data_IF_876724844753
#
_entry.id   IF_876724844753
#
_cell.length_a   1.000
_cell.length_b   1.000
_cell.length_c   1.000
_cell.angle_alpha   90.00
_cell.angle_beta   90.00
_cell.angle_gamma   90.00
#
_symmetry.space_group_name_H-M   'P 1'
#
loop_
_entity.id
_entity.type
_entity.pdbx_description
1 polymer ?
#
# COMPACT_ATOMS: atom_id res chain seq x y z
N UNK A 1 -2.24 -12.96 20.49
CA UNK A 1 -2.84 -14.21 19.29
C UNK A 1 -3.19 -13.08 18.45
N UNK A 2 -2.39 -13.27 17.34
CA UNK A 2 -2.76 -12.46 15.90
C UNK A 2 -4.35 -12.89 15.33
N UNK A 3 -4.99 -11.97 14.59
CA UNK A 3 -6.36 -12.53 14.52
C UNK A 3 -6.45 -11.89 12.79
N UNK A 4 -6.40 -12.82 12.05
CA UNK A 4 -6.56 -12.76 10.60
C UNK A 4 -7.51 -11.47 10.33
N UNK A 5 -7.03 -10.48 9.52
CA UNK A 5 -8.50 -9.27 9.12
C UNK A 5 -7.79 -9.23 7.79
N UNK A 6 -8.98 -8.99 7.15
CA UNK A 6 -8.93 -8.74 5.38
C UNK A 6 -10.07 -7.49 5.37
N UNK A 7 -9.00 -6.66 4.96
CA UNK A 7 -10.20 -5.25 5.00
C UNK A 7 -11.50 -5.36 3.90
N UNK A 8 -12.37 -4.85 3.38
CA UNK A 8 -12.90 -4.64 2.55
C UNK A 8 -12.53 -4.07 1.69
N UNK A 9 -12.77 -3.68 0.48
CA UNK A 9 -12.78 -2.61 -0.43
C UNK A 9 -13.27 -1.40 -0.35
N UNK A 10 -12.35 0.08 -0.13
CA UNK A 10 -13.36 1.37 0.58
C UNK A 10 -12.47 0.84 1.65
N UNK A 11 -12.50 -0.11 2.75
CA UNK A 11 -11.95 0.60 4.14
C UNK A 11 -10.53 1.24 3.71
N UNK A 12 -10.48 2.16 4.79
CA UNK A 12 -9.34 3.35 5.00
C UNK A 12 -8.87 2.59 6.13
N UNK A 13 -7.59 2.26 5.90
CA UNK A 13 -6.57 1.90 7.42
C UNK A 13 -5.38 3.24 7.32
N UNK A 14 -5.24 3.71 8.72
CA UNK A 14 -4.56 4.84 9.01
C UNK A 14 -3.36 3.75 9.67
N UNK A 15 -2.14 4.11 9.16
CA UNK A 15 -0.90 3.91 9.44
C UNK A 15 -0.28 4.20 11.27
N UNK A 16 -0.04 3.19 12.07
CA UNK A 16 0.25 3.13 13.12
C UNK A 16 1.76 3.20 13.47
N UNK A 17 2.25 3.28 12.55
CA UNK A 17 3.71 2.87 12.88
C UNK A 17 4.15 3.81 11.22
N UNK A 18 5.86 4.15 10.86
CA UNK A 18 6.30 4.28 9.46
C UNK A 18 6.37 2.80 8.81
N UNK A 19 6.03 3.13 7.66
CA UNK A 19 6.10 1.97 7.00
C UNK A 19 7.11 1.85 5.69
N UNK A 20 8.08 1.53 5.83
CA UNK A 20 8.96 0.94 4.78
C UNK A 20 8.65 0.01 3.85
N UNK A 21 8.55 0.09 2.13
CA UNK A 21 8.63 -1.04 1.52
C UNK A 21 9.23 -0.96 0.14
N UNK A 22 9.49 -1.83 -0.69
CA UNK A 22 9.80 -1.21 -2.17
C UNK A 22 8.78 -1.07 -3.25
N UNK A 23 8.77 -0.02 -3.76
CA UNK A 23 7.54 0.76 -4.28
C UNK A 23 8.25 0.74 -5.74
N UNK A 24 7.46 -0.69 -6.65
CA UNK A 24 7.84 -1.29 -8.00
C UNK A 24 7.72 -0.16 -8.94
N UNK A 25 8.59 -0.40 -9.97
CA UNK A 25 8.93 0.83 -10.99
C UNK A 25 7.76 0.70 -12.14
N UNK A 26 6.99 0.41 -11.58
CA UNK A 26 5.32 0.26 -12.70
C UNK A 26 5.06 1.62 -12.87
N UNK A 27 4.51 2.10 -14.18
CA UNK A 27 3.44 3.15 -14.18
C UNK A 27 2.21 3.12 -13.51
N UNK A 28 1.53 1.91 -12.59
CA UNK A 28 0.54 2.19 -11.36
C UNK A 28 1.36 2.83 -9.99
N UNK A 29 2.43 2.97 -10.01
CA UNK A 29 3.18 3.54 -8.84
C UNK A 29 3.41 5.39 -9.63
N UNK A 30 3.55 5.54 -10.70
CA UNK A 30 3.92 6.92 -11.14
C UNK A 30 3.47 7.78 -9.98
N UNK A 31 2.14 8.31 -9.89
CA UNK A 31 1.57 8.96 -8.71
C UNK A 31 2.42 8.88 -7.74
N UNK A 32 2.62 8.31 -7.37
CA UNK A 32 3.23 7.86 -6.01
C UNK A 32 4.67 8.28 -6.03
N UNK A 33 5.16 7.80 -6.63
CA UNK A 33 6.79 8.44 -7.08
C UNK A 33 6.81 9.94 -7.39
N UNK A 34 6.02 10.37 -7.90
CA UNK A 34 5.57 12.17 -8.07
C UNK A 34 5.67 12.56 -7.04
N UNK A 35 4.54 12.22 -5.84
CA UNK A 35 4.29 12.77 -4.64
C UNK A 35 5.36 12.62 -3.83
N UNK A 36 6.20 11.89 -3.60
CA UNK A 36 7.43 11.53 -2.98
C UNK A 36 8.49 12.28 -3.18
N UNK A 37 8.69 12.72 -4.84
CA UNK A 37 9.85 12.99 -5.01
C UNK A 37 11.32 12.04 -5.53
N UNK A 38 10.37 10.99 -5.60
CA UNK A 38 11.89 9.74 -5.53
C UNK A 38 11.75 9.33 -7.19
N UNK A 39 12.55 9.18 -8.12
CA UNK A 39 13.26 9.08 -8.76
C UNK A 39 12.33 7.68 -9.88
N UNK A 40 11.33 7.51 -10.47
CA UNK A 40 11.10 6.13 -10.93
C UNK A 40 12.52 5.25 -11.46
N UNK A 41 13.00 3.67 -10.83
CA UNK A 41 13.95 3.42 -11.19
C UNK A 41 13.39 2.87 -12.42
N UNK A 42 13.76 3.28 -13.88
CA UNK A 42 13.72 2.97 -15.24
C UNK A 42 14.77 1.77 -15.05
N UNK A 43 14.36 0.25 -15.78
CA UNK A 43 15.08 -0.90 -15.73
C UNK A 43 15.88 -1.63 -14.33
N UNK A 44 15.84 -1.14 -13.00
CA UNK A 44 16.12 -2.02 -12.21
C UNK A 44 14.55 -2.79 -11.58
N UNK A 45 14.87 -4.14 -11.67
CA UNK A 45 13.54 -5.02 -11.00
C UNK A 45 13.51 -4.75 -9.00
N UNK A 46 14.46 -4.03 -9.40
CA UNK A 46 14.67 -3.69 -7.27
C UNK A 46 13.97 -2.86 -6.92
N UNK A 47 13.06 -2.10 -7.92
CA UNK A 47 12.00 -0.88 -7.37
C UNK A 47 13.43 0.38 -6.76
N UNK A 48 12.10 1.13 -5.65
CA UNK A 48 12.37 2.50 -5.18
C UNK A 48 11.99 2.15 -3.61
N UNK A 49 13.01 2.08 -2.87
CA UNK A 49 12.60 1.65 -0.95
C UNK A 49 11.72 2.94 -1.30
N UNK A 50 10.69 3.65 -0.47
CA UNK A 50 9.96 4.49 -0.04
C UNK A 50 9.52 4.34 1.75
N UNK A 51 9.08 5.22 2.54
CA UNK A 51 8.52 5.38 3.62
C UNK A 51 7.21 6.20 3.35
N UNK A 52 6.37 5.66 4.32
CA UNK A 52 5.28 6.23 4.55
C UNK A 52 4.89 6.76 6.25
N UNK A 53 4.84 7.74 6.40
CA UNK A 53 4.95 8.56 7.92
C UNK A 53 3.61 7.59 8.89
N UNK A 54 4.00 7.27 9.87
CA UNK A 54 2.62 6.68 11.00
C UNK A 54 1.50 7.90 10.72
N UNK A 55 0.52 7.83 10.76
CA UNK A 55 -1.00 8.11 10.57
C UNK A 55 -1.35 8.46 8.72
N UNK A 56 -0.57 7.91 8.03
CA UNK A 56 -0.52 7.88 6.92
C UNK A 56 -2.51 7.22 6.49
N UNK A 57 -3.14 8.04 5.97
CA UNK A 57 -4.47 7.28 5.34
C UNK A 57 -3.94 6.28 4.41
N UNK A 58 -4.23 5.19 4.38
CA UNK A 58 -4.45 4.16 2.93
C UNK A 58 -5.97 3.71 3.00
N UNK A 59 -6.72 4.18 1.49
CA UNK A 59 -7.45 3.53 1.09
C UNK A 59 -7.56 2.10 0.58
N UNK A 60 -8.32 0.87 0.95
CA UNK A 60 -7.65 -0.12 0.31
C UNK A 60 -9.03 -0.26 -1.31
N UNK A 61 -8.03 -0.49 -2.66
CA UNK A 61 -8.95 -0.27 -3.60
C UNK A 61 -9.04 -1.82 -4.16
N UNK A 62 -7.87 -2.69 -4.56
CA UNK A 62 -7.93 -4.00 -4.88
C UNK A 62 -6.88 -5.33 -4.27
N UNK A 63 -7.57 -6.26 -4.59
CA UNK A 63 -6.56 -7.37 -4.16
C UNK A 63 -6.21 -7.99 -5.48
N UNK A 64 -5.04 -8.13 -5.20
CA UNK A 64 -4.38 -9.34 -6.63
C UNK A 64 -3.80 -10.79 -5.93
N UNK A 65 -4.41 -11.42 -6.31
CA UNK A 65 -3.62 -12.93 -5.51
C UNK A 65 -3.80 -13.95 -6.38
N UNK A 66 -2.92 -14.81 -6.68
CA UNK A 66 -2.86 -15.54 -7.95
C UNK A 66 -1.82 -16.78 -6.60
N UNK A 67 -2.81 -17.93 -7.22
CA UNK A 67 -2.12 -19.11 -7.32
C UNK A 67 -1.08 -19.41 -7.54
N UNK A 68 0.29 -19.70 -6.85
CA UNK A 68 1.69 -19.72 -7.61
C UNK A 68 2.20 -18.98 -8.11
N UNK A 69 1.91 -17.77 -7.95
CA UNK A 69 2.74 -16.57 -8.44
C UNK A 69 3.14 -15.77 -7.54
N UNK A 70 3.35 -15.98 -6.30
CA UNK A 70 4.13 -15.18 -5.20
C UNK A 70 4.29 -13.75 -5.90
N UNK A 71 5.57 -13.28 -7.41
CA UNK A 71 5.94 -12.47 -7.55
C UNK A 71 4.57 -10.93 -7.90
N UNK A 72 3.43 -11.92 -8.20
CA UNK A 72 2.36 -10.86 -8.44
C UNK A 72 1.30 -10.64 -8.03
N UNK A 73 2.11 -11.15 -6.65
CA UNK A 73 0.79 -10.80 -5.93
C UNK A 73 0.85 -9.13 -4.94
N UNK A 74 -0.24 -8.49 -5.76
CA UNK A 74 0.05 -7.42 -4.97
C UNK A 74 -1.28 -6.44 -4.38
N UNK A 75 -1.19 -5.33 -3.37
CA UNK A 75 -2.33 -4.80 -2.91
C UNK A 75 -2.45 -3.48 -3.26
N UNK A 76 -3.21 -2.66 -4.31
CA UNK A 76 -3.74 -1.74 -4.57
C UNK A 76 -4.35 -0.88 -3.22
N UNK A 77 -3.59 0.37 -3.29
CA UNK A 77 -4.21 1.42 -2.53
C UNK A 77 -4.15 2.41 -3.12
N UNK A 78 -5.26 3.51 -2.06
CA UNK A 78 -4.90 4.99 -2.80
C UNK A 78 -4.72 6.03 -1.19
N UNK A 79 -3.49 6.14 -1.46
CA UNK A 79 -2.97 7.13 -0.33
C UNK A 79 -2.92 8.65 -0.26
N UNK A 80 -3.19 9.26 0.89
CA UNK A 80 -3.19 10.68 0.62
C UNK A 80 -1.64 11.51 1.21
N UNK A 81 -1.02 11.88 0.70
CA UNK A 81 0.25 13.02 0.01
C UNK A 81 -0.13 14.31 0.13
N UNK A 82 0.60 15.03 0.56
CA UNK A 82 0.48 16.44 0.53
C UNK A 82 -0.54 17.03 -0.16
N UNK A 83 -1.84 16.64 0.43
CA UNK A 83 -3.21 16.95 0.12
C UNK A 83 -3.83 16.26 -0.73
N UNK A 84 -3.59 15.65 -1.72
CA UNK A 84 -3.91 14.65 -2.85
C UNK A 84 -3.46 13.18 -2.90
N UNK A 85 -5.28 12.24 -3.54
CA UNK A 85 -5.01 10.99 -3.23
C UNK A 85 -3.75 10.72 -4.41
N UNK A 86 -3.36 9.37 -4.04
CA UNK A 86 -2.28 8.95 -5.63
C UNK A 86 -2.42 7.52 -4.63
N UNK A 87 -2.62 6.73 -6.47
CA UNK A 87 -2.94 5.39 -6.43
C UNK A 87 -1.14 4.60 -6.67
N UNK A 88 -1.59 3.61 -6.01
CA UNK A 88 -0.38 2.78 -5.98
C UNK A 88 -0.40 1.06 -5.64
N UNK A 89 0.04 -0.06 -6.13
CA UNK A 89 0.37 -1.24 -5.20
C UNK A 89 1.55 -1.32 -4.40
N UNK A 90 1.55 -1.92 -3.42
CA UNK A 90 2.79 -2.73 -2.77
C UNK A 90 2.71 -4.05 -2.78
N UNK A 91 3.76 -4.90 -3.06
CA UNK A 91 3.31 -6.51 -2.89
C UNK A 91 2.83 -6.85 -1.81
N UNK A 92 2.38 -8.67 -1.65
CA UNK A 92 2.21 -8.48 -0.64
C UNK A 92 2.64 -8.87 0.46
N UNK A 93 3.90 -9.16 0.10
CA UNK A 93 5.24 -9.30 1.27
C UNK A 93 5.37 -7.84 2.29
N UNK A 94 4.96 -6.84 1.71
CA UNK A 94 5.53 -6.02 2.31
C UNK A 94 4.15 -5.58 3.11
N UNK A 95 3.52 -5.62 2.20
CA UNK A 95 1.85 -5.13 2.99
C UNK A 95 1.54 -6.49 4.67
N UNK A 96 2.06 -7.55 4.51
CA UNK A 96 1.87 -8.22 5.62
C UNK A 96 2.93 -7.36 6.89
N UNK A 97 3.59 -6.37 6.56
CA UNK A 97 4.61 -5.82 7.60
C UNK A 97 3.61 -4.42 8.12
N UNK A 98 2.86 -3.76 7.29
CA UNK A 98 1.90 -2.51 7.67
C UNK A 98 1.23 -2.71 9.19
N UNK A 99 1.44 -1.85 9.83
CA UNK A 99 1.22 -1.96 11.58
C UNK A 99 -0.21 -0.42 11.29
N UNK A 100 -1.21 -0.79 11.57
CA UNK A 100 -2.00 0.19 11.30
C UNK A 100 -3.03 0.54 12.33
N UNK A 101 -3.72 1.19 12.55
CA UNK A 101 -4.41 1.29 13.81
C UNK A 101 -6.18 0.51 13.54
N UNK A 102 -7.07 -0.06 14.26
CA UNK A 102 -8.06 -0.53 13.98
C UNK A 102 -9.19 0.26 13.04
N UNK A 103 -9.63 0.06 12.15
CA UNK A 103 -10.56 0.91 11.24
C UNK A 103 -11.60 0.64 12.70
N UNK A 104 -12.40 1.61 12.87
CA UNK A 104 -13.69 1.58 13.52
C UNK A 104 -14.39 0.41 12.62
N UNK A 105 -15.06 -0.52 13.95
CA UNK A 105 -15.61 -1.67 13.28
C UNK A 105 -16.70 -1.03 12.37
N UNK A 106 -16.93 -1.10 10.92
CA UNK A 106 -18.14 -0.68 10.27
C UNK A 106 -19.26 -1.45 10.65
N UNK A 107 -20.16 -0.78 10.29
CA UNK A 107 -21.56 -1.18 10.96
C UNK A 107 -21.62 -2.53 10.02
N UNK A 108 -22.28 -3.38 10.68
CA UNK A 108 -22.77 -4.75 9.52
C UNK A 108 -24.38 -4.40 9.01
N UNK A 109 -23.88 -4.06 7.73
CA UNK A 109 -25.27 -3.20 7.43
C UNK A 109 -26.15 -4.40 6.86
#
# INVERSE_FOLDING_TARGET
>A
MARLFIPKLGTALKLAADWSFNLAGDRLNDGLFKALRKPRALFTDSGAEVTLPAGTELVVRKYYIRLGQCENDHITFAARINGKSHRFFAKLCDVNRIEYAEPAPHPLA
#
